data_IF_254125854062
#
_entry.id   IF_254125854062
#
_cell.length_a   1.000
_cell.length_b   1.000
_cell.length_c   1.000
_cell.angle_alpha   90.00
_cell.angle_beta   90.00
_cell.angle_gamma   90.00
#
_symmetry.space_group_name_H-M   'P 1'
#
loop_
_entity.id
_entity.type
_entity.pdbx_description
1 polymer ?
#
# COMPACT_ATOMS: atom_id res chain seq x y z
N UNK A 1 14.15 2.32 -15.69
CA UNK A 1 14.75 3.57 -16.19
C UNK A 1 15.52 4.52 -14.92
N UNK A 2 16.46 5.15 -15.77
CA UNK A 2 17.72 5.79 -14.18
C UNK A 2 17.43 7.39 -14.45
N UNK A 3 16.95 7.98 -12.95
CA UNK A 3 16.38 9.42 -12.70
C UNK A 3 15.45 10.15 -14.26
N UNK A 4 14.43 9.11 -14.65
CA UNK A 4 13.54 9.65 -15.59
C UNK A 4 11.77 10.23 -14.48
N UNK A 5 11.33 11.35 -15.24
CA UNK A 5 9.58 11.51 -14.44
C UNK A 5 9.45 10.23 -15.33
N UNK A 6 7.86 9.57 -14.21
CA UNK A 6 7.13 8.64 -14.71
C UNK A 6 5.84 9.42 -15.47
N UNK A 7 5.52 10.93 -15.39
CA UNK A 7 4.84 11.35 -16.35
C UNK A 7 5.41 12.90 -15.83
N UNK A 8 5.80 13.57 -17.38
CA UNK A 8 6.37 14.45 -17.61
C UNK A 8 5.02 16.04 -17.18
N UNK A 9 3.51 15.74 -17.16
CA UNK A 9 2.86 16.34 -16.54
C UNK A 9 1.85 16.34 -15.51
N UNK A 10 2.81 15.29 -14.85
CA UNK A 10 2.33 14.48 -13.74
C UNK A 10 3.03 15.77 -12.59
N UNK A 11 2.49 15.70 -11.22
CA UNK A 11 3.17 16.20 -10.09
C UNK A 11 3.69 15.24 -9.34
N UNK A 12 4.87 15.90 -8.66
CA UNK A 12 6.47 14.74 -7.95
C UNK A 12 5.67 13.61 -7.06
N UNK A 13 4.72 13.83 -6.63
CA UNK A 13 4.20 13.21 -6.03
C UNK A 13 1.96 12.52 -6.08
N UNK A 14 1.94 11.69 -5.52
CA UNK A 14 0.33 11.56 -5.14
C UNK A 14 0.38 10.34 -4.15
N UNK A 15 -0.90 10.80 -3.37
CA UNK A 15 -1.01 10.60 -2.08
C UNK A 15 -2.38 9.74 -2.31
N UNK A 16 -2.21 8.28 -1.93
CA UNK A 16 -2.91 7.13 -1.66
C UNK A 16 -4.46 7.90 -1.17
N UNK A 17 -5.78 7.69 -1.65
CA UNK A 17 -6.69 8.28 -1.79
C UNK A 17 -8.11 7.26 -0.53
N UNK A 18 -7.28 5.93 -0.47
CA UNK A 18 -7.62 4.84 0.26
C UNK A 18 -7.89 5.10 1.71
N UNK A 19 -8.17 4.96 2.71
CA UNK A 19 -8.67 5.04 4.37
C UNK A 19 -7.36 3.95 5.12
N UNK A 20 -6.34 4.22 4.60
CA UNK A 20 -5.00 3.72 4.85
C UNK A 20 -4.57 3.31 6.73
N UNK A 21 -4.96 4.50 7.01
CA UNK A 21 -5.32 4.08 8.51
C UNK A 21 -6.06 3.58 9.36
N UNK A 22 -7.69 3.51 9.06
CA UNK A 22 -8.31 2.87 9.12
C UNK A 22 -7.92 0.97 8.68
N UNK A 23 -7.52 1.04 7.54
CA UNK A 23 -6.86 -0.37 7.14
C UNK A 23 -6.04 -1.24 8.16
N UNK A 24 -5.19 -0.40 8.23
CA UNK A 24 -3.97 -0.91 9.34
C UNK A 24 -4.72 -0.99 10.62
N UNK A 25 -5.51 -0.07 11.46
CA UNK A 25 -6.18 -0.53 12.63
C UNK A 25 -6.69 -1.64 12.45
N UNK A 26 -8.04 -2.09 11.40
CA UNK A 26 -8.71 -3.02 11.75
C UNK A 26 -8.34 -4.92 11.22
N UNK A 27 -6.70 -4.58 9.92
CA UNK A 27 -5.70 -5.37 9.94
C UNK A 27 -5.48 -5.55 11.38
N UNK A 28 -4.94 -4.70 12.48
CA UNK A 28 -4.28 -5.23 13.09
C UNK A 28 -5.01 -5.87 13.84
N UNK A 29 -6.75 -5.80 14.20
CA UNK A 29 -7.41 -6.05 15.32
C UNK A 29 -7.29 -7.78 14.54
N UNK A 30 -7.00 -8.36 13.85
CA UNK A 30 -7.11 -9.83 13.56
C UNK A 30 -6.04 -10.01 14.05
N UNK A 31 -4.70 -10.08 14.68
CA UNK A 31 -3.28 -10.13 15.24
C UNK A 31 -2.66 -10.10 13.94
N UNK A 32 -2.95 -9.29 12.72
CA UNK A 32 -1.68 -9.46 11.73
C UNK A 32 -0.88 -7.93 11.63
N UNK A 33 0.48 -8.39 11.98
CA UNK A 33 1.27 -7.10 11.88
C UNK A 33 1.24 -6.37 10.48
N UNK A 34 1.13 -5.21 10.79
CA UNK A 34 0.69 -4.29 9.16
C UNK A 34 1.36 -2.66 9.81
N UNK A 35 2.01 -2.43 8.68
CA UNK A 35 2.53 -0.88 8.75
C UNK A 35 1.98 0.41 7.96
N UNK A 36 2.32 1.34 7.91
CA UNK A 36 2.07 2.55 6.75
C UNK A 36 3.11 2.66 6.41
N UNK A 37 3.52 2.40 5.12
CA UNK A 37 5.03 3.07 4.19
C UNK A 37 4.18 4.25 3.92
N UNK A 38 5.95 4.95 4.07
CA UNK A 38 5.99 6.52 3.37
C UNK A 38 6.92 6.18 2.36
N UNK A 39 7.14 5.23 1.77
CA UNK A 39 7.79 5.41 0.55
C UNK A 39 7.76 3.87 -0.05
N UNK A 40 7.37 3.83 -1.65
CA UNK A 40 6.93 2.82 -2.40
C UNK A 40 8.16 1.97 -3.17
N UNK A 41 9.41 2.69 -2.99
CA UNK A 41 10.42 2.54 -3.03
C UNK A 41 10.48 3.32 -4.77
N UNK A 42 11.69 2.66 -5.66
CA UNK A 42 11.96 3.38 -6.80
C UNK A 42 12.00 2.31 -8.11
N UNK A 43 11.39 1.52 -7.57
CA UNK A 43 11.18 0.15 -8.60
C UNK A 43 9.64 0.12 -9.24
N UNK A 44 9.02 -0.66 -9.87
CA UNK A 44 7.96 -0.68 -10.65
C UNK A 44 7.12 -0.96 -9.61
N UNK A 45 6.90 -1.37 -8.46
CA UNK A 45 5.56 -1.23 -7.45
C UNK A 45 4.83 0.62 -7.13
N UNK A 46 6.36 1.11 -7.46
CA UNK A 46 5.61 2.81 -7.36
C UNK A 46 5.61 3.11 -8.06
N UNK A 47 5.99 2.64 -9.61
CA UNK A 47 5.82 2.95 -10.98
C UNK A 47 4.34 3.23 -11.26
N UNK A 48 3.57 1.72 -11.08
CA UNK A 48 2.79 1.22 -10.88
C UNK A 48 1.58 2.31 -10.03
N UNK A 49 1.54 2.70 -8.79
CA UNK A 49 0.81 3.13 -7.87
C UNK A 49 0.71 5.03 -8.26
N UNK A 50 2.04 5.11 -8.43
CA UNK A 50 2.26 6.54 -9.37
C UNK A 50 0.94 6.74 -10.26
N UNK A 51 1.51 5.93 -11.71
CA UNK A 51 0.70 5.62 -12.59
C UNK A 51 -1.04 6.06 -12.54
N UNK A 52 -1.22 4.72 -10.90
CA UNK A 52 -2.46 4.48 -11.20
C UNK A 52 -3.43 5.94 -10.33
N UNK A 53 -2.44 6.52 -9.67
CA UNK A 53 -3.07 7.88 -8.89
C UNK A 53 -2.83 9.25 -9.66
N UNK A 54 -2.03 8.94 -10.53
CA UNK A 54 -1.86 9.89 -12.02
C UNK A 54 -3.28 9.81 -13.17
N UNK A 55 -3.64 8.76 -12.83
CA UNK A 55 -4.51 8.50 -13.82
C UNK A 55 -6.22 8.68 -13.16
N UNK A 56 -6.22 8.53 -11.58
CA UNK A 56 -6.96 8.96 -10.61
C UNK A 56 -7.50 10.62 -11.14
N UNK A 57 -6.92 11.43 -10.53
CA UNK A 57 -6.70 12.82 -10.72
C UNK A 57 -6.90 13.41 -12.32
N UNK A 58 -6.34 12.94 -12.86
CA UNK A 58 -6.33 13.55 -14.43
C UNK A 58 -7.52 13.02 -15.02
N UNK A 59 -8.07 12.17 -14.88
CA UNK A 59 -9.42 11.19 -15.75
C UNK A 59 -10.77 10.26 -15.07
N UNK A 60 -9.87 10.13 -13.90
CA UNK A 60 -11.01 9.50 -13.02
C UNK A 60 -11.40 10.17 -11.63
N UNK A 61 -11.93 11.01 -11.63
CA UNK A 61 -11.77 11.75 -9.76
C UNK A 61 -12.40 11.23 -8.72
N UNK A 62 -13.29 10.04 -9.36
CA UNK A 62 -14.15 9.72 -8.84
C UNK A 62 -13.57 7.89 -7.94
N UNK A 63 -12.58 7.86 -8.52
CA UNK A 63 -12.19 6.10 -8.36
C UNK A 63 -11.41 6.53 -6.82
N UNK A 64 -10.95 5.69 -6.10
CA UNK A 64 -9.76 5.19 -5.03
C UNK A 64 -9.44 4.18 -5.72
N UNK A 65 -7.59 4.78 -5.00
CA UNK A 65 -7.12 3.63 -5.74
C UNK A 65 -5.81 4.16 -4.76
N UNK A 66 -4.62 2.85 -4.59
CA UNK A 66 -3.48 3.44 -3.54
C UNK A 66 -3.12 1.62 -3.85
N UNK A 67 -1.72 1.66 -2.75
CA UNK A 67 -1.09 0.58 -3.06
C UNK A 67 -0.75 -0.92 -1.60
N UNK A 68 -0.75 -2.18 -1.84
CA UNK A 68 -0.40 -2.68 -0.75
C UNK A 68 0.87 -3.60 -0.94
N UNK A 69 2.03 -3.07 -0.41
CA UNK A 69 3.06 -4.27 -0.22
C UNK A 69 2.65 -5.23 0.78
N UNK A 70 2.82 -6.65 0.61
CA UNK A 70 3.26 -7.92 0.99
C UNK A 70 4.32 -8.17 1.29
N UNK A 71 5.45 -8.96 2.20
CA UNK A 71 6.46 -9.63 2.62
C UNK A 71 6.42 -10.94 1.66
N UNK A 72 7.23 -11.30 1.78
CA UNK A 72 7.50 -12.52 1.03
C UNK A 72 6.68 -13.70 1.78
N UNK A 73 6.45 -15.38 0.87
CA UNK A 73 5.32 -16.06 1.58
C UNK A 73 6.88 -16.85 2.43
N UNK A 74 6.55 -17.92 2.93
CA UNK A 74 7.29 -19.06 3.49
C UNK A 74 8.20 -19.59 2.53
N UNK A 75 7.39 -20.08 1.16
CA UNK A 75 8.02 -21.01 0.31
C UNK A 75 9.19 -20.05 -0.72
N UNK A 76 8.84 -18.43 -0.31
CA UNK A 76 10.37 -18.16 -1.26
C UNK A 76 11.23 -17.39 -0.41
N UNK A 77 11.45 -17.95 0.88
CA UNK A 77 12.80 -17.83 1.56
C UNK A 77 13.18 -18.93 2.17
N UNK A 78 13.16 -20.18 1.53
CA UNK A 78 13.56 -21.63 1.87
C UNK A 78 14.46 -21.70 1.68
N UNK A 79 15.79 -20.61 0.86
CA UNK A 79 17.10 -20.67 0.82
C UNK A 79 17.80 -18.81 1.05
N UNK A 80 16.84 -18.16 1.38
CA UNK A 80 17.50 -16.78 1.99
C UNK A 80 17.13 -16.69 3.81
N UNK A 81 18.66 -16.78 4.02
CA UNK A 81 18.91 -16.46 5.44
C UNK A 81 18.13 -15.92 5.89
N UNK A 82 17.89 -15.76 7.25
CA UNK A 82 17.28 -14.19 7.68
C UNK A 82 16.09 -13.30 7.01
N UNK A 83 15.49 -13.94 5.82
CA UNK A 83 14.67 -13.51 5.25
C UNK A 83 13.34 -13.41 5.78
N UNK A 84 12.61 -11.98 6.68
CA UNK A 84 11.54 -12.18 7.07
C UNK A 84 10.35 -12.42 6.12
N UNK A 85 9.48 -13.46 6.48
CA UNK A 85 8.14 -13.66 5.48
C UNK A 85 6.92 -13.38 6.75
N UNK A 86 5.72 -13.69 5.79
CA UNK A 86 3.95 -14.23 6.69
C UNK A 86 3.65 -15.51 5.97
N UNK A 87 2.84 -15.90 6.47
CA UNK A 87 2.39 -17.21 5.84
C UNK A 87 1.45 -16.78 4.96
N UNK A 88 0.93 -17.19 4.20
CA UNK A 88 0.31 -17.06 3.12
C UNK A 88 -1.43 -16.55 3.40
N UNK A 89 -1.90 -17.50 4.41
CA UNK A 89 -3.27 -17.41 5.10
C UNK A 89 -2.98 -16.12 5.37
N UNK A 90 -2.24 -15.69 6.30
CA UNK A 90 -2.43 -14.10 6.60
C UNK A 90 -2.79 -13.09 5.91
N UNK A 91 -1.32 -13.30 5.03
CA UNK A 91 -1.41 -12.36 3.72
C UNK A 91 -2.98 -11.86 3.22
N UNK A 92 -3.71 -13.29 3.06
CA UNK A 92 -5.35 -13.21 2.14
C UNK A 92 -5.95 -12.90 3.40
N UNK A 93 -5.77 -12.97 4.62
CA UNK A 93 -6.86 -12.41 5.76
C UNK A 93 -6.85 -10.83 5.80
N UNK A 94 -5.64 -10.58 5.72
CA UNK A 94 -5.00 -8.82 5.83
C UNK A 94 -5.80 -8.40 4.03
N UNK A 95 -5.84 -8.32 3.59
CA UNK A 95 -5.85 -7.89 1.82
C UNK A 95 -7.22 -7.91 2.04
N UNK A 96 -8.12 -9.03 2.07
CA UNK A 96 -9.65 -8.81 2.70
C UNK A 96 -9.78 -7.82 3.45
N UNK A 97 -9.68 -8.03 4.75
CA UNK A 97 -9.51 -6.59 5.69
C UNK A 97 -9.42 -5.61 4.67
N UNK A 98 -8.40 -5.50 4.39
CA UNK A 98 -7.92 -3.79 3.48
C UNK A 98 -9.42 -3.77 2.69
N UNK A 99 -9.46 -5.02 1.77
CA UNK A 99 -10.76 -4.13 1.16
C UNK A 99 -12.28 -4.28 1.03
N UNK A 100 -12.61 -4.92 2.24
CA UNK A 100 -13.49 -4.51 3.63
C UNK A 100 -13.51 -3.33 4.17
N UNK A 101 -12.58 -2.86 4.71
CA UNK A 101 -12.80 -0.93 4.93
C UNK A 101 -12.79 -0.34 4.18
N UNK A 102 -12.01 -0.35 2.99
CA UNK A 102 -12.38 0.41 1.04
C UNK A 102 -13.74 0.52 0.86
N UNK A 103 -14.47 -0.66 1.08
CA UNK A 103 -15.94 -0.61 0.44
C UNK A 103 -16.48 0.08 1.86
N UNK A 104 -16.54 -0.20 2.75
CA UNK A 104 -17.14 0.36 3.92
C UNK A 104 -16.96 1.79 4.41
N UNK A 105 -15.81 2.48 4.25
CA UNK A 105 -15.40 3.76 4.34
C UNK A 105 -14.84 4.27 3.38
N UNK A 106 -15.38 5.67 3.24
CA UNK A 106 -15.19 6.43 2.43
C UNK A 106 -13.86 7.50 2.77
N UNK A 107 -14.03 7.87 4.27
CA UNK A 107 -13.18 8.93 4.73
C UNK A 107 -12.10 8.20 5.68
N UNK A 108 -11.03 8.24 6.08
CA UNK A 108 -9.58 8.21 6.55
C UNK A 108 -10.00 8.49 8.35
N UNK A 109 -9.34 7.75 9.24
CA UNK A 109 -9.78 8.18 10.36
C UNK A 109 -8.60 9.35 11.05
N UNK A 110 -8.10 9.91 11.73
CA UNK A 110 -7.03 11.09 12.63
C UNK A 110 -6.55 10.05 13.22
N UNK A 111 -5.70 9.35 13.31
CA UNK A 111 -4.79 8.69 14.30
C UNK A 111 -3.09 9.04 13.72
N UNK A 112 -1.79 9.11 14.67
CA UNK A 112 -0.59 9.28 14.51
C UNK A 112 0.06 8.20 13.49
N UNK A 113 0.64 7.56 12.56
CA UNK A 113 0.98 6.51 12.00
C UNK A 113 2.40 7.37 11.38
N UNK A 114 2.66 8.26 12.18
CA UNK A 114 4.18 8.51 11.57
C UNK A 114 5.85 7.88 11.79
N UNK A 115 6.34 7.91 11.29
CA UNK A 115 7.40 7.35 11.53
C UNK A 115 8.71 8.23 11.30
N UNK A 116 9.30 8.21 12.63
CA UNK A 116 11.01 9.02 12.49
C UNK A 116 11.76 7.96 12.35
N UNK A 117 12.59 8.48 11.15
CA UNK A 117 13.12 7.26 10.60
C UNK A 117 14.81 8.24 11.11
#
# INVERSE_FOLDING_TARGET
>A
PIDEKIKFDGDNAYFSNLPIKLMAKEIRKKGIKVEISNTAGTFVCNHLMYGLLYLIEKKYPNIRGGFIHVPYIKEQVKEKIDAPYMEKEEIVVGLNEAINVCIKNITDIKVSEGKIY
#
